data_IF_592641011939
#
_entry.id   IF_592641011939
#
_cell.length_a   1.000
_cell.length_b   1.000
_cell.length_c   1.000
_cell.angle_alpha   90.00
_cell.angle_beta   90.00
_cell.angle_gamma   90.00
#
_symmetry.space_group_name_H-M   'P 1'
#
loop_
_entity.id
_entity.type
_entity.pdbx_description
1 polymer ?
#
# COMPACT_ATOMS: atom_id res chain seq x y z
N UNK A 1 38.36 -12.82 23.22
CA UNK A 1 37.73 -11.69 22.67
C UNK A 1 36.96 -12.44 21.68
N UNK A 2 35.56 -12.48 21.81
CA UNK A 2 34.57 -13.18 21.31
C UNK A 2 33.45 -11.99 20.38
N UNK A 3 33.91 -12.09 19.16
CA UNK A 3 33.38 -10.95 18.31
C UNK A 3 31.98 -11.22 18.02
N UNK A 4 31.01 -10.43 18.52
CA UNK A 4 29.61 -10.12 18.23
C UNK A 4 29.75 -9.81 17.06
N UNK A 5 28.70 -10.69 16.02
CA UNK A 5 28.47 -10.37 14.88
C UNK A 5 26.56 -10.13 14.93
N UNK A 6 26.35 -8.81 14.75
CA UNK A 6 24.98 -8.26 15.04
C UNK A 6 24.67 -8.34 13.66
N UNK A 7 24.22 -9.18 13.25
CA UNK A 7 23.27 -9.38 11.62
C UNK A 7 22.06 -9.07 12.15
N UNK A 8 21.78 -7.36 11.32
CA UNK A 8 20.44 -6.42 11.20
C UNK A 8 20.04 -7.13 10.12
N UNK A 9 19.22 -8.45 10.26
CA UNK A 9 18.02 -9.06 9.67
C UNK A 9 17.18 -8.16 9.33
N UNK A 10 17.00 -7.27 8.25
CA UNK A 10 15.79 -6.84 7.98
C UNK A 10 14.57 -7.65 7.62
N UNK A 11 13.63 -8.27 8.73
CA UNK A 11 12.63 -8.88 8.65
C UNK A 11 11.55 -8.53 7.34
N UNK A 12 11.70 -8.67 6.35
CA UNK A 12 10.71 -8.50 5.33
C UNK A 12 9.91 -10.27 6.21
N UNK A 13 8.45 -9.49 6.69
CA UNK A 13 7.53 -10.15 7.02
C UNK A 13 7.02 -10.79 5.74
N UNK A 14 6.38 -11.98 5.96
CA UNK A 14 5.84 -12.56 4.59
C UNK A 14 4.26 -12.19 4.75
N UNK A 15 3.65 -11.16 3.68
CA UNK A 15 2.23 -11.12 4.28
C UNK A 15 1.55 -12.22 3.78
N UNK A 16 0.23 -13.07 4.83
CA UNK A 16 -0.68 -13.74 4.72
C UNK A 16 -1.61 -13.10 4.02
N UNK A 17 -1.43 -13.03 2.61
CA UNK A 17 -2.53 -12.32 1.73
C UNK A 17 -3.87 -13.66 1.31
N UNK A 18 -4.84 -13.70 1.61
CA UNK A 18 -6.15 -13.73 1.63
C UNK A 18 -6.66 -13.79 0.17
N UNK A 19 -7.40 -14.07 -0.03
CA UNK A 19 -8.39 -14.20 -1.40
C UNK A 19 -9.92 -13.75 -0.82
N UNK A 20 -10.24 -12.29 -1.67
CA UNK A 20 -11.71 -12.29 -0.81
C UNK A 20 -12.33 -11.06 -1.89
N UNK A 21 -13.20 -11.04 -1.61
CA UNK A 21 -14.11 -9.87 -2.33
C UNK A 21 -13.45 -8.41 -2.48
N UNK A 22 -12.60 -7.78 -2.93
CA UNK A 22 -12.30 -5.92 -2.53
C UNK A 22 -14.03 -5.20 -2.58
N UNK A 23 -14.09 -4.31 -1.44
CA UNK A 23 -14.98 -3.97 -1.02
C UNK A 23 -14.33 -2.49 -0.93
N UNK A 24 -13.62 -1.70 -1.29
CA UNK A 24 -12.64 -0.63 -1.41
C UNK A 24 -13.89 0.35 -2.48
N UNK A 25 -14.50 1.30 -2.38
CA UNK A 25 -15.15 2.10 -3.17
C UNK A 25 -14.37 2.72 -4.30
N UNK A 26 -14.50 3.67 -5.39
CA UNK A 26 -13.91 3.97 -6.46
C UNK A 26 -12.76 5.19 -6.09
N UNK A 27 -13.47 5.85 -4.90
CA UNK A 27 -12.32 7.25 -4.61
C UNK A 27 -10.96 6.49 -3.65
N UNK A 28 -11.22 5.47 -3.06
CA UNK A 28 -9.99 4.62 -2.33
C UNK A 28 -9.91 3.71 -3.34
N UNK A 29 -10.20 3.67 -4.62
CA UNK A 29 -9.61 2.83 -5.31
C UNK A 29 -8.69 3.73 -6.04
N UNK A 30 -7.00 3.16 -6.61
CA UNK A 30 -6.26 3.67 -7.55
C UNK A 30 -6.11 2.17 -8.60
N UNK A 31 -5.70 3.48 -9.94
CA UNK A 31 -5.40 2.41 -11.02
C UNK A 31 -3.92 2.27 -11.55
N UNK A 32 -3.38 1.41 -11.32
CA UNK A 32 -1.75 1.58 -11.77
C UNK A 32 -1.78 1.11 -13.36
N UNK A 33 -0.39 1.71 -13.87
CA UNK A 33 -0.37 1.66 -15.52
C UNK A 33 0.78 2.03 -15.62
N UNK A 34 1.68 1.62 -16.99
CA UNK A 34 2.57 1.75 -17.49
C UNK A 34 3.47 3.24 -17.16
N UNK A 35 2.44 4.15 -17.89
CA UNK A 35 2.82 5.16 -17.61
C UNK A 35 2.36 6.14 -16.61
N UNK A 36 2.61 6.48 -15.41
CA UNK A 36 1.68 7.12 -14.50
C UNK A 36 1.34 8.64 -14.87
N UNK A 37 0.04 8.44 -14.93
CA UNK A 37 -0.85 9.88 -15.28
C UNK A 37 0.16 11.34 -14.36
N UNK A 38 0.16 12.07 -14.75
CA UNK A 38 0.89 13.67 -14.29
C UNK A 38 -0.04 14.27 -13.49
N UNK A 39 -0.16 12.82 -12.48
CA UNK A 39 -0.63 13.18 -10.95
C UNK A 39 0.45 13.82 -9.73
N UNK A 40 -0.02 15.52 -9.51
CA UNK A 40 0.33 15.58 -8.48
C UNK A 40 1.60 15.24 -7.86
N UNK A 41 2.73 16.28 -7.61
CA UNK A 41 3.69 16.61 -7.06
C UNK A 41 3.77 17.17 -5.28
N UNK A 42 4.47 16.38 -4.83
CA UNK A 42 4.66 16.62 -3.27
C UNK A 42 6.00 15.99 -3.51
N UNK A 43 6.72 17.32 -2.25
CA UNK A 43 7.76 17.12 -2.23
C UNK A 43 9.45 15.93 -2.15
N UNK A 44 8.69 14.90 -1.73
CA UNK A 44 9.04 13.16 -1.68
C UNK A 44 8.85 12.05 -2.01
N UNK A 45 7.89 12.16 -3.15
CA UNK A 45 7.17 11.20 -3.52
C UNK A 45 8.04 10.54 -5.06
N UNK A 46 8.38 9.24 -4.88
CA UNK A 46 8.35 8.51 -6.20
C UNK A 46 8.03 9.33 -7.60
N UNK A 47 9.18 9.78 -8.48
CA UNK A 47 8.59 9.77 -9.68
C UNK A 47 7.32 8.46 -10.17
N UNK A 48 6.33 8.96 -10.32
CA UNK A 48 5.37 7.95 -11.07
C UNK A 48 4.39 7.19 -10.33
N UNK A 49 4.33 7.50 -9.30
CA UNK A 49 3.24 7.32 -7.95
C UNK A 49 1.84 7.60 -8.33
N UNK A 50 0.94 6.73 -7.98
CA UNK A 50 -0.32 6.90 -8.12
C UNK A 50 -1.27 7.49 -7.06
N UNK A 51 -1.57 8.54 -6.81
CA UNK A 51 -2.37 8.89 -6.09
C UNK A 51 -3.93 8.09 -5.48
N UNK A 52 -4.45 7.86 -4.13
CA UNK A 52 -5.91 7.61 -4.24
C UNK A 52 -6.69 9.06 -4.21
N UNK A 53 -7.90 8.90 -4.20
CA UNK A 53 -8.79 10.36 -4.41
C UNK A 53 -9.11 10.74 -2.83
N UNK A 54 -9.94 9.28 -1.97
CA UNK A 54 -10.04 9.69 -1.07
C UNK A 54 -8.91 10.00 0.24
N UNK A 55 -8.78 10.77 0.87
CA UNK A 55 -7.97 10.63 1.97
C UNK A 55 -8.59 9.62 3.27
N UNK A 56 -7.10 9.73 3.73
CA UNK A 56 -7.40 8.37 4.94
C UNK A 56 -7.27 9.27 6.39
N UNK A 57 -8.31 9.08 7.03
CA UNK A 57 -8.26 9.60 8.71
C UNK A 57 -7.44 8.88 9.60
N UNK A 58 -6.57 9.49 10.46
CA UNK A 58 -5.67 8.58 11.15
C UNK A 58 -6.73 7.72 12.07
N UNK A 59 -8.06 7.80 12.69
CA UNK A 59 -9.17 7.38 13.50
C UNK A 59 -9.96 6.36 12.69
N UNK A 60 -9.90 6.49 11.55
CA UNK A 60 -10.89 5.30 10.83
C UNK A 60 -10.04 3.80 10.59
N UNK A 61 -10.39 3.04 9.74
CA UNK A 61 -10.22 1.78 9.56
C UNK A 61 -10.55 1.37 7.37
N UNK A 62 -10.97 2.56 7.59
CA UNK A 62 -11.51 2.19 5.67
C UNK A 62 -10.75 1.06 5.13
N UNK A 63 -11.18 0.89 3.79
CA UNK A 63 -10.42 -0.30 2.94
C UNK A 63 -10.04 0.49 1.81
N UNK A 64 -8.70 0.48 1.30
CA UNK A 64 -8.40 0.51 -0.04
C UNK A 64 -7.76 -0.29 -0.78
N UNK A 65 -7.73 0.30 -2.38
CA UNK A 65 -7.45 -0.78 -3.44
C UNK A 65 -6.29 -0.29 -4.10
N UNK A 66 -5.74 -1.22 -4.84
CA UNK A 66 -4.79 -1.15 -6.26
C UNK A 66 -5.42 -1.66 -6.79
N UNK A 67 -5.94 -1.17 -8.19
CA UNK A 67 -6.64 -1.99 -9.27
C UNK A 67 -4.98 -1.76 -10.57
N UNK A 68 -4.82 -3.27 -10.59
CA UNK A 68 -3.94 -3.94 -11.17
C UNK A 68 -4.13 -4.12 -13.22
N UNK A 69 -5.77 -4.44 -13.22
CA UNK A 69 -6.08 -4.78 -14.81
C UNK A 69 -5.36 -3.90 -15.51
N UNK A 70 -4.80 -2.68 -15.43
CA UNK A 70 -4.25 -1.97 -16.78
C UNK A 70 -2.93 -2.61 -17.38
N UNK A 71 -2.20 -2.90 -15.99
CA UNK A 71 -1.18 -3.80 -16.17
C UNK A 71 -0.80 -5.34 -16.78
N UNK A 72 -1.70 -5.88 -16.16
CA UNK A 72 -2.04 -7.27 -16.52
C UNK A 72 -2.75 -7.57 -17.87
N UNK A 73 -2.06 -8.80 -18.46
CA UNK A 73 -3.09 -9.13 -19.66
C UNK A 73 -4.61 -9.64 -19.36
N UNK A 74 -5.33 -10.34 -20.36
CA UNK A 74 -6.50 -10.38 -20.18
C UNK A 74 -6.70 -11.78 -18.79
N UNK A 75 -6.27 -12.81 -19.08
CA UNK A 75 -5.74 -13.66 -18.77
C UNK A 75 -4.83 -13.74 -17.64
N UNK A 76 -3.97 -12.81 -17.46
CA UNK A 76 -3.09 -12.83 -16.07
C UNK A 76 -3.60 -12.56 -15.02
N UNK A 77 -3.39 -13.04 -13.73
CA UNK A 77 -3.53 -12.68 -12.20
C UNK A 77 -2.49 -12.15 -11.30
N UNK A 78 -3.07 -12.07 -10.32
CA UNK A 78 -2.28 -11.69 -9.36
C UNK A 78 -2.43 -12.71 -8.69
N UNK A 79 -1.01 -13.77 -8.76
CA UNK A 79 -0.94 -15.13 -8.01
C UNK A 79 -0.63 -14.40 -6.35
N UNK A 80 0.59 -13.30 -5.79
CA UNK A 80 1.33 -13.13 -4.76
C UNK A 80 1.01 -11.77 -4.45
N UNK A 81 0.83 -11.20 -3.58
CA UNK A 81 1.68 -9.77 -2.94
C UNK A 81 2.59 -10.47 -2.27
N UNK A 82 3.57 -10.09 -2.66
CA UNK A 82 5.13 -10.27 -2.12
C UNK A 82 5.88 -9.57 -1.29
N UNK A 83 5.26 -7.82 -1.12
CA UNK A 83 5.69 -7.22 -0.60
C UNK A 83 4.43 -6.18 -0.61
N UNK A 84 4.16 -5.85 0.68
CA UNK A 84 3.94 -3.96 0.82
C UNK A 84 4.84 -3.07 1.51
N UNK A 85 5.23 -1.65 1.62
CA UNK A 85 5.80 -1.01 2.73
C UNK A 85 4.91 0.54 2.20
N UNK A 86 5.50 0.49 3.91
CA UNK A 86 5.21 2.18 4.16
C UNK A 86 6.42 3.03 4.11
N UNK A 87 5.93 4.33 3.40
CA UNK A 87 7.58 5.13 3.57
C UNK A 87 8.05 5.49 4.82
N UNK A 88 9.54 5.83 4.83
CA UNK A 88 9.97 6.17 5.82
C UNK A 88 9.16 7.42 6.78
N UNK A 89 8.95 7.92 6.06
CA UNK A 89 7.85 8.92 6.43
C UNK A 89 6.42 8.53 7.28
N UNK A 90 5.80 7.93 6.63
CA UNK A 90 4.70 7.60 7.05
C UNK A 90 5.11 6.56 8.00
N UNK A 91 5.65 5.42 7.90
CA UNK A 91 6.09 4.79 9.33
C UNK A 91 6.90 5.91 10.49
N UNK A 92 7.35 6.55 10.46
CA UNK A 92 8.28 7.63 11.47
C UNK A 92 7.24 8.30 12.02
N UNK A 93 5.74 8.52 11.47
CA UNK A 93 4.48 8.60 11.88
C UNK A 93 3.69 7.84 12.53
N UNK A 94 3.60 6.84 12.77
CA UNK A 94 2.69 5.75 13.50
C UNK A 94 1.77 5.17 12.23
N UNK A 95 2.37 5.16 10.99
CA UNK A 95 1.25 4.88 9.68
C UNK A 95 1.32 3.78 9.23
N UNK A 96 0.88 2.48 9.75
CA UNK A 96 1.10 1.18 9.16
C UNK A 96 -0.05 0.24 8.37
N UNK A 97 0.34 -0.50 8.09
CA UNK A 97 -0.48 -1.20 6.95
C UNK A 97 -1.18 -2.31 7.82
N UNK A 98 -2.40 -2.22 8.29
CA UNK A 98 -3.34 -3.37 9.00
C UNK A 98 -2.84 -4.61 8.76
N UNK A 99 -2.46 -5.41 9.55
CA UNK A 99 -2.41 -6.89 9.47
C UNK A 99 -3.26 -8.20 10.76
N UNK A 100 -4.13 -7.12 11.35
CA UNK A 100 -5.09 -7.77 12.44
C UNK A 100 -6.10 -9.18 11.08
N UNK A 101 -6.41 -9.53 12.20
CA UNK A 101 -6.61 -11.20 11.20
C UNK A 101 -8.45 -10.61 10.61
N UNK A 102 -8.99 -10.13 10.77
CA UNK A 102 -10.39 -9.36 9.88
C UNK A 102 -9.77 -8.57 8.71
N UNK A 103 -8.39 -7.94 8.73
CA UNK A 103 -7.92 -6.85 8.01
C UNK A 103 -6.41 -7.13 7.39
N UNK A 104 -6.26 -8.48 6.79
CA UNK A 104 -5.09 -8.83 6.49
C UNK A 104 -5.25 -8.59 5.35
N UNK A 105 -4.52 -7.93 4.15
CA UNK A 105 -4.53 -7.71 2.92
C UNK A 105 -5.16 -8.29 2.10
N UNK A 106 -5.75 -8.75 0.95
CA UNK A 106 -6.25 -9.92 0.14
C UNK A 106 -6.20 -8.96 -1.61
N UNK A 107 -5.97 -10.33 -2.15
CA UNK A 107 -6.10 -10.36 -3.38
C UNK A 107 -7.52 -11.04 -4.07
N UNK A 108 -8.02 -9.90 -4.91
CA UNK A 108 -10.11 -9.68 -5.29
C UNK A 108 -10.21 -11.32 -6.15
N UNK A 109 -11.07 -11.76 -5.74
CA UNK A 109 -11.47 -12.98 -6.65
C UNK A 109 -10.92 -13.43 -7.95
N UNK A 110 -11.56 -12.03 -9.09
CA UNK A 110 -10.91 -11.94 -10.09
C UNK A 110 -9.13 -11.68 -10.56
N UNK A 111 -8.41 -11.79 -8.84
CA UNK A 111 -6.91 -11.68 -8.77
C UNK A 111 -6.50 -10.16 -10.00
N UNK A 112 -6.98 -9.34 -9.96
CA UNK A 112 -7.06 -7.90 -10.53
C UNK A 112 -6.70 -6.83 -9.72
N UNK A 113 -6.97 -6.99 -8.84
CA UNK A 113 -6.61 -6.13 -7.36
C UNK A 113 -6.40 -6.30 -6.46
N UNK A 114 -5.55 -5.53 -5.52
CA UNK A 114 -5.61 -5.90 -4.01
C UNK A 114 -6.22 -5.12 -3.23
N UNK A 115 -6.66 -5.51 -2.22
CA UNK A 115 -7.10 -4.43 -1.14
C UNK A 115 -6.26 -4.88 0.14
N UNK A 116 -5.97 -3.42 0.93
CA UNK A 116 -5.52 -3.26 2.37
C UNK A 116 -6.52 -2.13 2.96
N UNK A 117 -5.96 -2.16 4.51
CA UNK A 117 -6.34 -1.40 5.08
C UNK A 117 -4.88 -0.91 5.90
N UNK A 118 -5.59 0.22 6.60
CA UNK A 118 -4.18 1.26 7.40
C UNK A 118 -4.83 1.26 8.83
N UNK A 119 -3.48 1.72 9.23
CA UNK A 119 -3.75 2.32 10.91
C UNK A 119 -2.79 2.83 11.51
N UNK A 120 -2.99 3.89 12.19
CA UNK A 120 -1.59 4.86 13.08
C UNK A 120 -2.19 4.32 14.20
N UNK A 121 -0.92 4.37 15.07
CA UNK A 121 -0.46 3.95 16.42
C UNK A 121 -1.45 5.28 17.06
N UNK A 122 -1.90 4.90 18.23
CA UNK A 122 -2.97 5.81 18.84
C UNK A 122 -2.38 6.54 19.18
N UNK A 123 -1.19 6.57 20.00
CA UNK A 123 0.07 7.53 20.09
C UNK A 123 0.38 9.25 18.97
N UNK A 124 0.22 8.81 18.19
CA UNK A 124 0.10 9.70 16.86
C UNK A 124 -1.03 10.22 16.19
N UNK A 125 -2.35 9.40 16.25
CA UNK A 125 -3.50 9.85 15.86
C UNK A 125 -3.74 11.27 15.86
N UNK A 126 -3.30 11.73 17.10
CA UNK A 126 -3.37 13.10 17.30
C UNK A 126 -2.24 14.31 16.72
N UNK A 127 -1.48 13.53 16.24
CA UNK A 127 -0.14 14.57 15.90
C UNK A 127 -0.64 15.54 14.64
N UNK A 128 -0.37 17.01 15.12
CA UNK A 128 -0.54 18.15 14.29
C UNK A 128 0.02 18.22 12.64
N UNK A 129 0.57 16.90 12.63
CA UNK A 129 1.19 16.54 11.17
C UNK A 129 -0.37 16.15 10.34
N UNK A 130 -1.49 15.32 10.93
CA UNK A 130 -2.32 15.24 10.35
C UNK A 130 -3.06 16.38 9.96
N UNK A 131 -3.08 17.26 10.59
CA UNK A 131 -4.27 19.16 10.61
C UNK A 131 -3.74 19.63 9.18
N UNK A 132 -4.66 20.01 8.91
CA UNK A 132 -4.91 21.03 7.55
C UNK A 132 -4.81 20.37 6.57
N UNK A 133 -4.10 20.27 5.71
CA UNK A 133 -3.43 19.35 4.47
C UNK A 133 -3.48 17.83 4.67
N UNK A 134 -3.10 17.11 5.71
CA UNK A 134 -2.40 16.19 5.92
C UNK A 134 -1.10 15.88 5.53
N UNK A 135 -0.48 14.89 5.38
CA UNK A 135 0.71 14.18 4.88
C UNK A 135 0.44 13.64 3.79
N UNK A 136 1.79 13.12 2.98
CA UNK A 136 1.40 12.17 1.77
C UNK A 136 2.25 10.88 2.09
N UNK A 137 1.86 9.62 2.47
CA UNK A 137 2.71 8.90 2.46
C UNK A 137 2.50 7.97 1.42
N UNK A 138 3.73 7.48 1.16
CA UNK A 138 3.92 6.42 -0.07
C UNK A 138 3.69 4.94 0.11
N UNK A 139 3.19 4.11 -0.20
CA UNK A 139 2.56 2.75 -0.19
C UNK A 139 3.42 2.24 -1.63
N UNK A 140 4.65 1.19 -0.92
CA UNK A 140 4.68 0.50 -2.11
C UNK A 140 4.13 -0.94 -2.06
N UNK A 141 3.54 -1.68 -3.33
CA UNK A 141 2.83 -2.77 -3.71
C UNK A 141 3.97 -3.68 -4.44
N UNK A 142 4.57 -4.51 -4.41
CA UNK A 142 5.18 -5.37 -5.47
C UNK A 142 4.29 -6.90 -5.22
N UNK A 143 3.66 -7.04 -6.75
CA UNK A 143 3.16 -7.90 -7.39
C UNK A 143 3.62 -8.99 -8.11
N UNK A 144 3.29 -10.34 -7.69
CA UNK A 144 4.21 -11.44 -8.84
C UNK A 144 2.41 -11.94 -9.51
N UNK A 145 2.56 -12.42 -10.90
CA UNK A 145 1.56 -12.55 -11.34
C UNK A 145 1.51 -14.05 -11.92
N UNK A 146 0.46 -14.32 -12.55
CA UNK A 146 0.50 -15.99 -12.74
C UNK A 146 0.86 -16.25 -13.91
N UNK A 147 1.58 -15.82 -14.91
CA UNK A 147 1.91 -15.79 -15.97
C UNK A 147 2.65 -16.75 -15.75
N UNK A 148 3.37 -17.42 -17.53
CA UNK A 148 4.63 -18.50 -17.44
C UNK A 148 5.58 -17.75 -18.56
N UNK A 149 6.67 -17.37 -18.26
CA UNK A 149 7.37 -17.00 -16.93
C UNK A 149 6.31 -16.10 -15.50
N UNK A 150 6.78 -15.93 -14.74
CA UNK A 150 5.96 -15.23 -13.73
C UNK A 150 6.40 -14.03 -14.13
N UNK A 151 5.69 -12.58 -14.01
CA UNK A 151 6.27 -11.31 -14.14
C UNK A 151 6.17 -11.25 -12.42
N UNK A 152 6.75 -9.63 -12.54
CA UNK A 152 6.98 -9.09 -10.95
C UNK A 152 6.44 -7.41 -11.38
N UNK A 153 5.71 -6.90 -10.82
CA UNK A 153 5.34 -5.16 -10.65
C UNK A 153 5.48 -4.79 -9.70
N UNK A 154 6.14 -3.70 -8.98
CA UNK A 154 6.34 -2.57 -8.39
C UNK A 154 5.72 -1.41 -8.63
N UNK A 155 4.68 -1.08 -8.12
CA UNK A 155 3.93 0.52 -7.79
C UNK A 155 3.56 0.81 -6.66
N UNK A 156 4.41 2.60 -6.39
CA UNK A 156 3.64 3.23 -5.16
C UNK A 156 2.59 3.84 -5.25
N UNK A 157 1.79 4.30 -4.49
CA UNK A 157 0.56 4.27 -4.42
C UNK A 157 0.74 5.58 -3.02
N UNK A 158 -0.34 6.66 -3.49
CA UNK A 158 0.08 8.06 -2.63
C UNK A 158 -1.03 7.64 -1.67
N UNK A 159 -0.65 7.66 0.03
CA UNK A 159 -1.85 7.97 0.67
C UNK A 159 -1.73 9.14 1.02
N UNK A 160 -2.82 10.47 1.40
CA UNK A 160 -2.97 11.41 2.14
C UNK A 160 -3.82 10.76 3.23
N UNK A 161 -3.01 10.93 4.46
CA UNK A 161 -3.36 11.33 5.82
C UNK A 161 -3.64 12.40 5.99
N UNK A 162 -4.80 12.54 6.72
CA UNK A 162 -5.80 13.74 7.31
C UNK A 162 -6.61 13.64 8.26
N UNK A 163 -6.58 14.45 9.24
CA UNK A 163 -7.56 14.37 10.44
C UNK A 163 -8.55 15.01 9.96
N UNK A 164 -10.48 14.80 9.41
CA UNK A 164 -11.47 15.42 9.49
C UNK A 164 -11.94 15.79 10.14
#
# INVERSE_FOLDING_TARGET
MLTHLIALGLFATEIEAGVGAVTAPSERTVIVTTSPGNAARGGNLPIGSFAWTAHFDPSDRAPFAIDWSALLADDETIAEIVRLTISATGAALGVEIDEGAERLPIIDTEGKKIQMWFLVDDAFQGDAAFAGGGINVGVAALIRTSADPYKDYERTAVLTVRQQ
#
